data_IF_780855046262
#
_entry.id   IF_780855046262
#
_cell.length_a   1.000
_cell.length_b   1.000
_cell.length_c   1.000
_cell.angle_alpha   90.00
_cell.angle_beta   90.00
_cell.angle_gamma   90.00
#
_symmetry.space_group_name_H-M   'P 1'
#
loop_
_entity.id
_entity.type
_entity.pdbx_description
1 polymer ?
#
# COMPACT_ATOMS: atom_id res chain seq x y z
N UNK A 1 17.71 15.26 16.53
CA UNK A 1 16.81 16.39 16.71
C UNK A 1 16.65 16.34 18.00
N UNK A 2 15.96 17.20 18.71
CA UNK A 2 15.33 17.04 20.37
C UNK A 2 14.15 17.73 20.44
N UNK A 3 13.50 17.03 21.46
CA UNK A 3 12.11 17.13 21.79
C UNK A 3 12.24 17.34 23.46
N UNK A 4 12.25 18.96 23.31
CA UNK A 4 12.51 19.27 24.42
C UNK A 4 13.71 19.02 24.97
N UNK A 5 14.09 17.83 26.32
CA UNK A 5 15.13 17.85 26.69
C UNK A 5 15.87 16.64 25.82
N UNK A 6 14.81 15.77 25.48
CA UNK A 6 15.15 14.05 24.96
C UNK A 6 15.65 14.65 23.55
N UNK A 7 16.85 13.52 22.97
CA UNK A 7 17.15 13.54 21.99
C UNK A 7 16.44 12.57 21.07
N UNK A 8 15.61 13.09 20.29
CA UNK A 8 15.06 12.08 19.09
C UNK A 8 15.85 12.18 17.48
N UNK A 9 15.04 10.91 17.16
CA UNK A 9 15.54 10.40 15.60
C UNK A 9 14.39 10.02 15.27
N UNK A 10 14.60 10.93 13.50
CA UNK A 10 13.66 10.46 12.79
C UNK A 10 13.80 8.95 12.02
N UNK A 11 13.22 8.14 12.37
CA UNK A 11 13.03 6.80 11.65
C UNK A 11 12.57 7.09 10.63
N UNK A 12 13.21 6.98 9.20
CA UNK A 12 13.06 6.91 7.87
C UNK A 12 11.97 5.48 7.74
N UNK A 13 10.99 5.91 7.18
CA UNK A 13 10.30 4.87 6.44
C UNK A 13 10.79 3.78 5.10
N UNK A 14 9.84 2.99 4.33
CA UNK A 14 10.89 2.38 3.78
C UNK A 14 11.48 2.69 2.56
N UNK A 15 12.61 2.68 1.74
CA UNK A 15 13.74 2.96 0.66
C UNK A 15 12.31 3.09 -0.69
N UNK A 16 12.56 3.85 -1.15
CA UNK A 16 11.46 4.76 -1.94
C UNK A 16 12.01 3.92 -3.45
N UNK A 17 13.15 3.14 -3.54
CA UNK A 17 13.75 2.49 -4.41
C UNK A 17 13.85 1.14 -4.14
N UNK A 18 13.00 0.74 -2.81
CA UNK A 18 12.41 -1.05 -2.90
C UNK A 18 11.33 -0.72 -3.21
N UNK A 19 10.33 0.14 -2.79
CA UNK A 19 8.57 0.34 -2.81
C UNK A 19 8.53 1.57 -3.62
N UNK A 20 8.63 2.28 -4.78
CA UNK A 20 8.57 3.12 -5.24
C UNK A 20 6.80 3.71 -5.62
N UNK A 21 5.61 2.31 -5.09
CA UNK A 21 4.77 3.11 -5.36
C UNK A 21 4.13 3.17 -4.10
N UNK A 22 4.56 3.55 -3.00
CA UNK A 22 4.36 3.49 -1.79
C UNK A 22 4.33 4.42 -1.23
N UNK A 23 3.21 5.40 -1.44
CA UNK A 23 3.49 7.19 -0.67
C UNK A 23 4.05 7.90 0.51
N UNK A 24 4.43 6.89 1.19
CA UNK A 24 4.97 6.88 2.87
C UNK A 24 6.79 6.67 2.44
N UNK A 25 7.22 5.99 1.34
CA UNK A 25 8.42 6.05 1.55
C UNK A 25 9.48 7.07 1.29
N UNK A 26 10.49 6.78 2.24
CA UNK A 26 11.90 8.06 2.32
C UNK A 26 12.77 8.17 0.79
N UNK A 27 12.19 9.12 0.22
CA UNK A 27 13.18 9.39 -0.93
C UNK A 27 14.92 9.51 -0.25
N UNK A 28 15.95 8.98 -0.97
CA UNK A 28 17.19 9.11 -0.32
C UNK A 28 18.07 10.16 -1.30
N UNK A 29 18.58 11.12 -1.13
CA UNK A 29 19.70 11.95 -1.97
C UNK A 29 20.62 11.81 -1.77
N UNK A 30 21.66 11.59 -2.70
CA UNK A 30 23.28 12.05 -2.45
C UNK A 30 23.62 13.38 -2.39
N UNK A 31 24.83 14.06 -1.74
CA UNK A 31 25.16 14.98 -2.23
C UNK A 31 26.65 15.11 -1.84
N UNK A 32 27.59 15.98 -2.88
CA UNK A 32 28.75 16.46 -2.42
C UNK A 32 29.44 17.34 -2.26
N UNK A 33 29.97 17.61 -1.11
CA UNK A 33 30.58 18.74 -0.97
C UNK A 33 31.74 19.47 -1.63
N UNK A 34 31.94 20.69 -1.94
CA UNK A 34 32.57 21.86 -2.74
C UNK A 34 34.14 21.88 -2.27
N UNK A 35 35.08 22.85 -2.62
CA UNK A 35 36.20 23.59 -1.58
C UNK A 35 35.77 24.66 -1.31
N UNK A 36 34.58 25.02 -1.08
CA UNK A 36 34.04 26.26 -0.65
C UNK A 36 32.66 25.61 0.48
N UNK A 37 32.86 24.28 0.49
CA UNK A 37 31.93 23.89 1.34
C UNK A 37 30.70 23.88 1.22
N UNK A 38 30.31 24.01 -0.07
CA UNK A 38 28.90 23.98 -0.28
C UNK A 38 28.57 22.29 -1.30
N UNK A 39 27.21 21.97 -1.15
CA UNK A 39 26.82 20.95 -0.83
C UNK A 39 25.99 20.74 -2.14
N UNK A 40 26.23 20.12 -2.84
CA UNK A 40 25.48 19.52 -4.19
C UNK A 40 24.73 18.50 -4.60
N UNK A 41 23.87 18.78 -5.22
CA UNK A 41 23.31 17.04 -5.24
C UNK A 41 23.61 16.06 -6.38
N UNK A 42 23.75 15.07 -6.62
CA UNK A 42 24.08 14.29 -7.60
C UNK A 42 22.35 14.37 -8.76
N UNK A 43 22.97 14.50 -9.70
CA UNK A 43 21.94 15.26 -10.78
C UNK A 43 21.11 16.56 -10.27
N UNK A 44 21.35 17.34 -9.66
CA UNK A 44 21.16 18.48 -9.90
C UNK A 44 21.40 19.58 -10.95
N UNK A 45 20.47 19.41 -11.68
CA UNK A 45 19.93 20.29 -13.17
C UNK A 45 20.10 21.87 -12.76
N UNK A 46 20.97 22.34 -12.75
CA UNK A 46 21.56 23.87 -12.76
C UNK A 46 22.53 24.17 -13.88
N UNK A 47 21.65 24.47 -14.52
CA UNK A 47 22.31 25.43 -16.05
C UNK A 47 23.16 25.57 -16.12
N UNK A 48 24.43 25.39 -15.96
CA UNK A 48 25.91 25.55 -16.44
C UNK A 48 26.69 24.86 -16.20
N UNK A 49 26.15 23.65 -15.52
CA UNK A 49 27.68 22.45 -15.15
C UNK A 49 27.30 21.27 -15.31
N UNK A 50 28.74 20.68 -15.76
CA UNK A 50 28.34 19.52 -16.94
C UNK A 50 27.94 18.32 -16.03
N UNK A 51 26.88 17.28 -17.37
CA UNK A 51 25.84 16.41 -16.49
C UNK A 51 27.15 15.35 -15.99
N UNK A 52 26.51 15.30 -14.57
CA UNK A 52 27.13 13.80 -14.20
C UNK A 52 26.32 12.67 -14.39
N UNK A 53 26.91 11.93 -15.49
CA UNK A 53 26.37 10.58 -15.87
C UNK A 53 25.53 9.67 -14.71
N UNK A 54 25.89 10.24 -13.25
CA UNK A 54 25.13 9.56 -12.08
C UNK A 54 24.49 10.34 -11.22
N UNK A 55 23.10 9.62 -11.34
CA UNK A 55 22.16 10.10 -10.46
C UNK A 55 21.88 9.94 -9.10
N UNK A 56 21.37 10.48 -8.18
CA UNK A 56 21.10 10.26 -6.65
C UNK A 56 20.39 8.49 -6.51
N UNK A 57 19.39 8.94 -7.16
CA UNK A 57 18.84 7.21 -7.22
C UNK A 57 19.30 6.31 -7.99
N UNK A 58 20.67 6.31 -8.94
CA UNK A 58 21.02 5.15 -9.43
C UNK A 58 21.84 4.95 -7.97
N UNK A 59 22.96 6.00 -7.43
CA UNK A 59 23.77 5.90 -6.28
C UNK A 59 23.03 5.06 -5.52
N UNK A 60 21.76 5.53 -4.85
CA UNK A 60 20.87 4.74 -3.70
C UNK A 60 20.40 3.03 -4.20
N UNK A 61 20.35 3.18 -5.37
CA UNK A 61 19.90 1.59 -6.07
C UNK A 61 21.19 0.85 -5.88
N UNK A 62 22.70 1.43 -6.19
CA UNK A 62 23.91 0.57 -5.56
C UNK A 62 24.67 0.20 -4.54
N UNK A 63 24.16 1.33 -3.65
CA UNK A 63 24.01 1.31 -1.98
C UNK A 63 23.56 -0.03 -1.83
N UNK A 64 22.06 0.01 -1.66
CA UNK A 64 21.21 -0.94 -1.80
C UNK A 64 21.60 -2.66 -2.16
N UNK A 65 22.09 -2.91 -3.12
CA UNK A 65 22.40 -3.93 -3.40
C UNK A 65 23.90 -4.53 -2.95
N UNK A 66 24.69 -3.17 -2.42
CA UNK A 66 26.31 -3.92 -1.51
C UNK A 66 26.60 -5.07 -1.88
N UNK A 67 26.61 -4.97 -3.66
CA UNK A 67 27.63 -5.81 -4.25
C UNK A 67 29.09 -4.57 -4.38
N UNK A 68 28.90 -3.50 -4.34
CA UNK A 68 30.26 -2.74 -5.14
C UNK A 68 30.48 -1.71 -3.69
N UNK A 69 31.47 -1.97 -3.07
CA UNK A 69 31.30 -0.52 -1.79
C UNK A 69 32.12 0.67 -3.10
N UNK A 70 32.28 0.66 -3.92
CA UNK A 70 33.20 1.74 -4.91
C UNK A 70 32.34 1.43 -6.07
N UNK A 71 32.31 2.62 -6.52
CA UNK A 71 31.24 2.88 -7.44
C UNK A 71 32.11 4.20 -8.61
N UNK A 72 32.01 3.95 -9.57
CA UNK A 72 33.19 4.76 -11.09
C UNK A 72 32.21 5.59 -11.50
N UNK A 73 32.04 6.67 -11.80
CA UNK A 73 31.17 7.57 -12.61
C UNK A 73 32.15 8.87 -13.59
N UNK A 74 31.58 9.57 -14.13
CA UNK A 74 32.39 10.32 -15.24
C UNK A 74 31.24 11.54 -14.72
N UNK A 75 31.96 13.15 -14.66
CA UNK A 75 30.90 14.11 -14.60
C UNK A 75 32.01 15.75 -15.28
N UNK A 76 31.55 15.11 -17.00
CA UNK A 76 32.01 16.06 -17.73
C UNK A 76 33.14 15.55 -17.70
N UNK A 77 34.47 16.06 -17.88
CA UNK A 77 35.75 15.44 -18.49
C UNK A 77 36.60 14.82 -17.69
N UNK A 78 35.82 14.65 -16.24
CA UNK A 78 37.05 13.73 -15.06
C UNK A 78 36.15 12.34 -14.76
N UNK A 79 36.88 11.66 -14.39
CA UNK A 79 35.95 10.12 -14.04
C UNK A 79 36.85 10.57 -12.15
N UNK A 80 35.51 9.71 -11.58
CA UNK A 80 35.79 10.10 -10.37
C UNK A 80 34.95 8.17 -9.70
N UNK A 81 35.80 8.14 -8.65
CA UNK A 81 35.51 6.62 -8.04
C UNK A 81 34.42 7.17 -6.78
N UNK A 82 34.04 7.23 -5.66
CA UNK A 82 33.29 6.96 -5.34
C UNK A 82 32.97 5.80 -3.97
N UNK A 83 33.34 6.18 -2.90
CA UNK A 83 33.24 4.55 -1.77
C UNK A 83 31.94 5.15 -0.62
N UNK A 84 31.26 4.18 -1.11
CA UNK A 84 30.17 4.53 0.08
C UNK A 84 30.62 3.75 1.24
N UNK A 85 31.33 2.92 1.64
CA UNK A 85 31.73 3.17 3.19
C UNK A 85 32.59 4.32 3.84
N UNK A 86 33.30 5.03 2.95
CA UNK A 86 34.00 6.57 3.67
C UNK A 86 32.84 7.41 3.38
N UNK A 87 32.27 7.45 2.47
CA UNK A 87 31.12 8.52 2.14
C UNK A 87 32.50 9.84 1.47
N UNK A 88 33.58 8.95 0.52
CA UNK A 88 34.07 10.03 -0.55
C UNK A 88 34.50 9.77 -1.34
N UNK A 89 33.92 10.84 -2.53
CA UNK A 89 34.45 11.16 -3.56
C UNK A 89 36.20 11.14 -3.92
N UNK A 90 36.58 10.69 -5.03
CA UNK A 90 37.96 10.58 -5.50
C UNK A 90 37.76 10.76 -6.69
N UNK A 91 38.55 12.37 -7.45
CA UNK A 91 38.93 12.44 -8.46
C UNK A 91 40.18 11.76 -9.09
N UNK A 92 39.91 10.45 -10.13
CA UNK A 92 40.61 9.54 -10.31
C UNK A 92 42.55 10.00 -11.55
N UNK A 93 41.73 11.57 -11.48
CA UNK A 93 42.97 12.03 -12.57
C UNK A 93 43.89 12.68 -11.06
N UNK A 94 43.60 13.64 -10.80
CA UNK A 94 44.47 14.24 -9.77
C UNK A 94 44.18 13.76 -8.58
N UNK A 95 43.73 12.95 -7.31
CA UNK A 95 43.37 12.42 -6.64
C UNK A 95 42.79 13.35 -5.48
N UNK A 96 42.30 14.20 -5.97
CA UNK A 96 41.76 14.72 -5.22
C UNK A 96 40.04 14.45 -4.09
N UNK A 97 39.69 14.46 -3.28
CA UNK A 97 39.38 13.87 -2.46
C UNK A 97 37.64 15.13 -2.16
N UNK A 98 36.31 14.20 -1.98
CA UNK A 98 35.64 15.20 -1.59
C UNK A 98 34.47 14.39 -0.85
N UNK A 99 33.93 15.44 0.56
CA UNK A 99 33.04 14.31 0.95
C UNK A 99 31.35 14.30 0.53
N UNK A 100 31.82 13.43 0.96
CA UNK A 100 29.92 12.98 0.41
C UNK A 100 28.56 12.62 1.36
N UNK A 101 27.35 12.89 1.23
CA UNK A 101 26.23 12.90 1.88
C UNK A 101 25.00 12.03 1.83
N UNK A 102 24.94 11.03 2.48
CA UNK A 102 23.38 10.54 2.04
C UNK A 102 22.29 11.18 2.99
N UNK A 103 21.28 11.37 2.66
CA UNK A 103 20.05 12.10 3.59
C UNK A 103 18.80 11.99 2.77
N UNK A 104 17.74 11.70 3.71
CA UNK A 104 16.48 12.14 3.22
C UNK A 104 15.88 13.24 2.67
N UNK A 105 14.95 12.90 1.49
CA UNK A 105 14.95 14.18 0.82
C UNK A 105 13.77 15.19 2.07
N UNK A 106 14.65 16.71 2.20
CA UNK A 106 13.47 17.17 2.74
C UNK A 106 12.02 17.57 2.47
N UNK A 107 10.67 17.53 2.70
CA UNK A 107 9.73 18.19 2.72
C UNK A 107 9.39 18.93 3.71
N UNK A 108 8.77 20.33 3.24
CA UNK A 108 8.67 21.35 4.19
C UNK A 108 7.05 21.53 4.40
N UNK A 109 6.57 21.72 5.83
CA UNK A 109 5.43 21.58 5.81
C UNK A 109 4.45 22.21 5.18
N UNK A 110 4.82 23.43 3.72
CA UNK A 110 3.92 23.53 3.21
C UNK A 110 4.03 22.26 1.71
N UNK A 111 4.87 22.16 1.50
CA UNK A 111 4.81 20.81 0.61
C UNK A 111 4.39 19.50 1.03
N UNK A 112 4.51 19.28 2.39
CA UNK A 112 3.09 18.39 2.58
C UNK A 112 1.65 18.95 2.32
N UNK A 113 1.69 20.07 3.13
CA UNK A 113 0.00 20.69 2.81
C UNK A 113 -0.49 20.83 1.38
N UNK A 114 0.64 20.94 0.42
CA UNK A 114 0.13 20.81 -1.05
C UNK A 114 0.11 19.81 -1.62
N UNK A 115 0.86 18.55 -1.07
CA UNK A 115 0.75 17.34 -1.22
C UNK A 115 -0.11 17.03 -1.18
N UNK A 116 -1.46 17.14 0.29
CA UNK A 116 -2.68 16.88 0.71
C UNK A 116 -3.38 17.56 -0.64
N UNK A 117 -3.14 18.67 -0.99
CA UNK A 117 -3.65 19.34 -2.12
C UNK A 117 -3.95 18.98 -3.38
N UNK A 118 -2.43 18.00 -4.10
CA UNK A 118 -2.77 17.52 -5.68
C UNK A 118 -3.89 16.82 -5.56
N UNK A 119 -4.80 17.45 -6.61
CA UNK A 119 -5.59 15.69 -6.81
C UNK A 119 -4.95 14.52 -6.43
N UNK A 120 -4.95 13.57 -5.46
CA UNK A 120 -5.35 12.28 -5.23
C UNK A 120 -6.73 12.76 -6.52
N UNK A 121 -6.69 11.40 -7.14
CA UNK A 121 -8.07 11.13 -7.49
C UNK A 121 -8.88 11.10 -6.15
N UNK A 122 -9.75 11.92 -5.96
CA UNK A 122 -10.67 11.81 -4.84
C UNK A 122 -11.54 10.85 -5.04
N UNK A 123 -11.07 9.16 -5.18
CA UNK A 123 -12.02 8.18 -5.45
C UNK A 123 -13.16 8.68 -4.97
N UNK A 124 -14.21 9.56 -5.08
CA UNK A 124 -15.30 9.93 -4.90
C UNK A 124 -15.89 8.28 -4.44
N UNK A 125 -16.61 8.64 -3.06
CA UNK A 125 -16.80 7.27 -2.22
C UNK A 125 -18.19 6.58 -3.31
N UNK A 126 -18.52 5.72 -3.89
CA UNK A 126 -19.41 5.38 -4.60
C UNK A 126 -20.40 5.86 -4.23
N UNK A 127 -21.80 6.25 -5.46
CA UNK A 127 -22.81 7.07 -5.22
C UNK A 127 -23.67 5.86 -4.66
N UNK A 128 -23.59 4.87 -4.32
CA UNK A 128 -24.63 4.38 -3.43
C UNK A 128 -24.37 4.49 -2.01
N UNK A 129 -23.30 4.89 -1.39
CA UNK A 129 -22.95 4.97 -0.32
C UNK A 129 -24.10 5.99 0.31
N UNK A 130 -23.82 5.67 1.55
CA UNK A 130 -24.74 7.10 2.43
C UNK A 130 -23.86 7.86 3.02
N UNK A 131 -23.73 8.99 2.30
CA UNK A 131 -22.74 10.32 2.59
C UNK A 131 -22.90 11.08 3.90
N UNK A 132 -24.00 10.36 4.36
CA UNK A 132 -24.05 11.36 5.94
C UNK A 132 -23.55 10.19 6.66
N UNK A 133 -23.47 9.07 6.72
CA UNK A 133 -22.82 8.20 7.42
C UNK A 133 -21.03 7.98 7.36
N UNK A 134 -20.63 8.53 6.50
CA UNK A 134 -19.28 8.59 6.53
C UNK A 134 -17.96 9.02 7.17
N UNK A 135 -17.74 8.32 8.42
CA UNK A 135 -16.67 8.95 9.27
C UNK A 135 -15.45 8.77 8.71
N UNK A 136 -14.85 10.10 9.01
CA UNK A 136 -13.43 10.27 8.70
C UNK A 136 -12.36 9.56 8.92
N UNK A 137 -12.39 8.44 10.41
CA UNK A 137 -11.91 7.57 11.42
C UNK A 137 -12.72 5.99 11.20
N UNK A 138 -12.71 4.77 11.23
CA UNK A 138 -13.35 4.27 11.08
C UNK A 138 -14.26 3.44 10.00
N UNK A 139 -15.09 2.48 10.63
CA UNK A 139 -16.03 2.12 9.17
C UNK A 139 -17.58 2.37 10.47
N UNK A 140 -18.26 1.94 9.20
CA UNK A 140 -20.14 1.70 9.70
C UNK A 140 -20.95 1.00 8.86
N UNK A 141 -21.79 0.06 9.42
CA UNK A 141 -22.31 -0.68 9.15
C UNK A 141 -23.79 -0.05 8.82
N UNK A 142 -24.26 -0.74 7.23
CA UNK A 142 -25.45 -0.20 6.91
C UNK A 142 -26.12 -0.91 6.43
N UNK A 143 -27.62 -1.29 7.29
CA UNK A 143 -28.45 -1.97 6.86
C UNK A 143 -28.81 -1.97 5.24
N UNK A 144 -28.76 -3.29 4.14
CA UNK A 144 -29.62 -3.18 3.11
C UNK A 144 -31.04 -3.63 3.12
N UNK A 145 -31.68 -2.92 2.10
CA UNK A 145 -32.98 -3.15 2.12
C UNK A 145 -33.32 -4.47 1.06
N UNK A 146 -34.26 -5.40 1.81
CA UNK A 146 -34.44 -6.08 0.79
C UNK A 146 -34.91 -5.97 -0.76
N UNK A 147 -35.65 -5.10 -1.29
CA UNK A 147 -35.54 -4.48 -2.57
C UNK A 147 -34.71 -4.04 -3.10
N UNK A 148 -33.70 -3.61 -2.68
CA UNK A 148 -32.32 -2.76 -3.19
C UNK A 148 -31.48 -4.00 -4.18
N UNK A 149 -31.07 -3.57 -5.05
CA UNK A 149 -30.73 -4.33 -6.11
C UNK A 149 -29.12 -5.18 -5.70
N UNK A 150 -28.77 -4.13 -4.78
CA UNK A 150 -27.42 -4.83 -3.97
C UNK A 150 -27.58 -6.23 -2.70
N UNK A 151 -28.43 -5.89 -2.53
CA UNK A 151 -29.19 -6.85 -1.69
C UNK A 151 -29.29 -8.10 -2.81
N UNK A 152 -30.52 -8.06 -3.89
CA UNK A 152 -30.85 -9.19 -4.10
C UNK A 152 -29.82 -9.93 -4.79
N UNK A 153 -28.61 -8.82 -5.82
CA UNK A 153 -27.31 -9.65 -6.08
C UNK A 153 -26.75 -10.38 -5.53
N UNK A 154 -26.43 -10.07 -3.97
CA UNK A 154 -25.75 -10.67 -3.09
C UNK A 154 -26.07 -12.15 -2.29
N UNK A 155 -27.76 -12.11 -2.53
CA UNK A 155 -28.61 -12.92 -2.02
C UNK A 155 -28.40 -14.03 -3.03
N UNK A 156 -28.67 -13.52 -4.21
CA UNK A 156 -28.72 -14.42 -5.35
C UNK A 156 -27.75 -15.40 -5.22
N UNK A 157 -26.45 -14.38 -5.61
CA UNK A 157 -24.57 -15.40 -5.58
C UNK A 157 -24.40 -15.92 -3.98
N UNK A 158 -25.05 -15.74 -2.52
CA UNK A 158 -25.48 -16.78 -1.34
C UNK A 158 -25.98 -17.90 -1.78
N UNK A 159 -27.85 -17.94 -2.19
CA UNK A 159 -28.29 -18.82 -2.80
C UNK A 159 -27.53 -19.93 -3.63
N UNK A 160 -26.86 -19.46 -4.51
CA UNK A 160 -26.04 -20.46 -5.48
C UNK A 160 -25.66 -21.82 -4.59
N UNK A 161 -25.14 -21.68 -3.27
CA UNK A 161 -24.29 -22.70 -2.55
C UNK A 161 -25.06 -22.77 -1.03
N UNK A 162 -25.73 -22.31 -0.88
CA UNK A 162 -26.15 -21.85 0.52
C UNK A 162 -27.61 -22.10 0.50
N UNK A 163 -28.39 -22.76 -0.17
CA UNK A 163 -30.13 -23.14 -0.49
C UNK A 163 -30.74 -23.32 1.02
N UNK A 164 -30.00 -24.04 2.17
CA UNK A 164 -30.80 -24.46 3.35
C UNK A 164 -30.48 -23.40 4.59
N UNK A 165 -30.22 -21.99 4.03
CA UNK A 165 -30.05 -21.18 5.13
C UNK A 165 -31.13 -20.05 4.82
N UNK A 166 -31.50 -18.94 5.83
CA UNK A 166 -32.16 -18.07 5.78
C UNK A 166 -30.98 -16.43 6.21
N UNK A 167 -30.75 -16.15 4.79
CA UNK A 167 -30.38 -14.73 5.31
C UNK A 167 -31.17 -13.90 6.11
N UNK A 168 -30.50 -13.30 7.82
CA UNK A 168 -30.92 -12.90 8.33
C UNK A 168 -30.83 -11.05 8.42
N UNK A 169 -30.24 -10.84 7.43
CA UNK A 169 -29.62 -9.39 7.37
C UNK A 169 -28.18 -9.20 6.51
N UNK A 170 -28.39 -8.15 5.52
CA UNK A 170 -27.24 -8.04 5.00
C UNK A 170 -26.68 -6.24 5.33
N UNK A 171 -25.31 -6.26 5.73
CA UNK A 171 -24.74 -4.77 5.89
C UNK A 171 -24.05 -4.23 5.16
N UNK A 172 -23.48 -3.34 4.70
CA UNK A 172 -22.69 -2.74 3.83
C UNK A 172 -21.93 -2.03 4.54
N UNK A 173 -20.49 -2.10 4.78
CA UNK A 173 -19.44 -1.49 5.38
C UNK A 173 -18.89 -0.36 4.70
N UNK A 174 -19.20 0.73 4.89
CA UNK A 174 -18.64 2.29 4.77
C UNK A 174 -17.52 2.60 5.36
N UNK A 175 -16.14 2.40 4.67
CA UNK A 175 -14.86 2.01 5.66
C UNK A 175 -14.25 3.37 4.50
N UNK A 176 -14.42 4.69 4.69
CA UNK A 176 -13.46 5.81 3.68
C UNK A 176 -11.81 5.53 3.69
N UNK A 177 -11.38 4.80 4.18
CA UNK A 177 -10.08 4.82 4.62
C UNK A 177 -9.32 3.77 3.97
N UNK A 178 -10.49 2.31 4.05
CA UNK A 178 -9.97 1.42 3.19
C UNK A 178 -10.49 1.75 1.95
N UNK A 179 -11.36 2.20 1.45
CA UNK A 179 -11.77 2.36 -0.40
C UNK A 179 -10.81 3.14 -0.87
N UNK A 180 -10.22 4.48 0.24
CA UNK A 180 -8.96 4.86 -0.57
C UNK A 180 -7.95 4.13 -0.92
N UNK A 181 -7.44 3.35 -0.20
CA UNK A 181 -6.72 2.30 -0.13
C UNK A 181 -6.48 1.41 -1.07
N UNK A 182 -8.03 0.67 -1.34
CA UNK A 182 -8.21 0.00 -2.17
C UNK A 182 -8.40 0.37 -3.89
N UNK A 183 -8.96 1.67 -3.84
CA UNK A 183 -8.68 2.35 -5.26
C UNK A 183 -7.50 2.43 -6.16
N UNK A 184 -6.81 2.91 -5.09
CA UNK A 184 -5.03 3.39 -5.04
C UNK A 184 -4.65 2.22 -5.34
N UNK A 185 -4.59 0.84 -4.80
CA UNK A 185 -4.32 -0.32 -5.46
C UNK A 185 -4.95 -0.61 -6.61
N UNK A 186 -6.21 -0.53 -7.13
CA UNK A 186 -6.43 -0.88 -8.34
C UNK A 186 -5.76 -0.19 -9.58
N UNK A 187 -5.86 1.15 -9.46
CA UNK A 187 -4.63 2.22 -10.15
C UNK A 187 -3.64 1.75 -10.42
N UNK A 188 -3.05 1.36 -9.36
CA UNK A 188 -1.60 0.45 -9.51
C UNK A 188 -1.31 -0.80 -10.01
N UNK A 189 -2.58 -1.62 -9.94
CA UNK A 189 -2.30 -3.00 -10.46
C UNK A 189 -2.81 -2.38 -12.21
N UNK A 190 -3.66 -2.18 -12.52
CA UNK A 190 -3.72 -1.94 -13.60
C UNK A 190 -2.92 -0.53 -14.75
N UNK A 191 -1.67 0.08 -13.90
CA UNK A 191 -0.89 0.48 -14.47
C UNK A 191 0.19 -0.67 -14.22
N UNK A 192 0.37 -1.77 -13.65
CA UNK A 192 1.24 -2.68 -13.79
C UNK A 192 1.01 -3.94 -15.08
N UNK A 193 -0.50 -3.82 -15.17
CA UNK A 193 -0.34 -4.43 -16.41
C UNK A 193 -0.79 -3.89 -17.49
N UNK A 194 -0.12 -2.69 -18.01
CA UNK A 194 -0.09 -2.13 -19.12
C UNK A 194 -1.22 -1.16 -18.93
N UNK A 195 -2.23 -0.99 -18.04
CA UNK A 195 -2.91 -0.42 -18.25
C UNK A 195 -4.23 -1.23 -18.38
N UNK A 196 -4.62 -2.30 -19.26
CA UNK A 196 -5.34 -3.76 -18.96
C UNK A 196 -6.12 -3.28 -17.93
N UNK A 197 -7.86 -3.61 -17.79
CA UNK A 197 -8.49 -3.79 -17.04
C UNK A 197 -8.53 -4.55 -15.67
N UNK A 198 -8.10 -4.46 -14.83
CA UNK A 198 -8.47 -5.74 -13.45
C UNK A 198 -9.64 -6.19 -13.70
N UNK A 199 -9.78 -7.76 -13.27
CA UNK A 199 -10.80 -8.64 -13.46
C UNK A 199 -11.44 -8.30 -11.71
N UNK A 200 -12.49 -7.94 -11.88
CA UNK A 200 -13.04 -7.59 -10.44
C UNK A 200 -14.04 -9.04 -9.97
N UNK A 201 -14.23 -10.08 -8.87
CA UNK A 201 -14.86 -10.74 -8.61
C UNK A 201 -15.35 -10.91 -6.96
N UNK A 202 -16.94 -10.85 -6.91
CA UNK A 202 -17.33 -11.25 -5.80
C UNK A 202 -16.90 -12.66 -5.07
N UNK A 203 -16.31 -12.61 -3.95
CA UNK A 203 -16.13 -14.04 -3.18
C UNK A 203 -16.36 -13.52 -1.70
N UNK A 204 -16.57 -15.07 -1.23
CA UNK A 204 -17.04 -14.89 0.47
C UNK A 204 -15.43 -15.37 1.20
N UNK A 205 -15.69 -14.80 2.64
CA UNK A 205 -14.92 -15.36 3.26
C UNK A 205 -15.48 -15.47 4.76
N UNK A 206 -15.15 -16.80 5.46
CA UNK A 206 -15.92 -17.12 6.63
C UNK A 206 -14.67 -16.72 7.25
N UNK A 207 -15.57 -16.17 8.78
CA UNK A 207 -14.27 -15.42 9.98
C UNK A 207 -15.11 -15.55 11.11
N UNK A 208 -14.88 -15.83 11.95
CA UNK A 208 -14.99 -16.08 13.61
C UNK A 208 -15.75 -14.77 14.00
N UNK A 209 -17.17 -14.35 14.73
CA UNK A 209 -17.90 -13.48 14.99
C UNK A 209 -17.12 -12.27 15.32
N UNK A 210 -16.15 -12.39 16.23
CA UNK A 210 -15.45 -12.03 17.52
C UNK A 210 -14.23 -10.87 15.99
N UNK A 211 -13.76 -11.18 15.01
CA UNK A 211 -13.16 -10.88 14.27
C UNK A 211 -13.58 -9.77 12.99
N UNK A 212 -14.97 -9.72 12.98
CA UNK A 212 -15.60 -9.31 11.99
C UNK A 212 -15.57 -7.70 12.08
N UNK A 213 -15.18 -6.91 13.35
CA UNK A 213 -15.17 -5.85 13.68
C UNK A 213 -13.95 -5.24 13.71
N UNK A 214 -12.85 -6.05 13.57
CA UNK A 214 -11.49 -5.82 13.70
C UNK A 214 -11.06 -5.92 12.07
N UNK A 215 -11.79 -7.21 11.25
CA UNK A 215 -12.08 -6.68 10.50
C UNK A 215 -12.42 -5.23 9.00
N UNK A 216 -13.62 -4.95 9.59
CA UNK A 216 -14.15 -3.78 9.28
C UNK A 216 -13.61 -2.59 9.57
N UNK A 217 -13.07 -2.58 10.55
CA UNK A 217 -12.03 -1.52 11.00
C UNK A 217 -10.79 -1.30 10.79
N UNK A 218 -10.27 -2.62 10.60
CA UNK A 218 -8.19 -2.51 10.14
C UNK A 218 -8.16 -3.08 8.90
N UNK A 219 -8.98 -3.67 8.09
CA UNK A 219 -8.96 -4.78 6.93
C UNK A 219 -8.40 -6.08 7.65
N UNK A 220 -8.42 -6.80 6.37
CA UNK A 220 -7.53 -8.18 6.77
C UNK A 220 -6.27 -8.67 7.38
N UNK A 221 -5.76 -8.99 8.45
CA UNK A 221 -4.70 -9.15 9.35
C UNK A 221 -4.30 -10.65 8.50
N UNK A 222 -3.67 -10.84 7.59
CA UNK A 222 -3.05 -11.84 6.82
C UNK A 222 -2.37 -13.46 8.28
N UNK A 223 -2.07 -12.59 8.89
CA UNK A 223 -1.00 -12.59 10.13
C UNK A 223 -2.15 -13.49 11.03
N UNK A 224 -3.05 -13.62 11.22
CA UNK A 224 -4.90 -13.48 12.15
C UNK A 224 -5.51 -14.42 11.15
N UNK A 225 -5.60 -13.82 9.77
CA UNK A 225 -6.79 -15.08 9.21
C UNK A 225 -6.43 -15.97 8.69
N UNK A 226 -4.71 -16.48 8.53
CA UNK A 226 -4.54 -17.32 8.49
C UNK A 226 -4.43 -18.65 8.76
N UNK A 227 -5.19 -18.86 10.13
CA UNK A 227 -5.28 -20.18 11.42
C UNK A 227 -5.53 -22.00 10.94
N UNK A 228 -6.49 -21.30 9.40
CA UNK A 228 -7.10 -22.44 9.05
C UNK A 228 -7.05 -22.51 8.04
N UNK A 229 -6.14 -23.49 6.72
CA UNK A 229 -5.67 -23.80 5.98
C UNK A 229 -4.39 -22.85 4.93
N UNK A 230 -3.45 -23.64 4.98
CA UNK A 230 -2.08 -22.91 4.65
C UNK A 230 -1.71 -23.71 3.43
N UNK A 231 -2.77 -24.54 2.74
CA UNK A 231 -1.99 -24.96 1.42
C UNK A 231 -1.73 -24.83 0.47
N UNK A 232 -1.46 -23.35 -0.05
CA UNK A 232 -1.47 -22.46 -0.99
C UNK A 232 -0.70 -21.44 -0.28
N UNK A 233 -0.36 -21.36 0.65
CA UNK A 233 0.45 -20.20 1.17
C UNK A 233 0.14 -19.67 2.25
N UNK A 234 1.19 -18.50 3.32
CA UNK A 234 0.83 -17.35 4.43
C UNK A 234 -0.66 -16.34 3.84
N UNK A 235 -1.80 -16.65 3.63
CA UNK A 235 -2.44 -14.90 3.22
C UNK A 235 -3.58 -15.51 3.31
N UNK A 236 -5.06 -14.00 3.44
CA UNK A 236 -6.29 -14.09 3.35
C UNK A 236 -6.92 -14.99 2.30
N UNK A 237 -7.75 -16.16 2.92
CA UNK A 237 -8.36 -16.60 2.01
C UNK A 237 -9.84 -16.70 1.54
N UNK A 238 -10.20 -16.42 0.35
CA UNK A 238 -11.87 -16.62 -0.40
C UNK A 238 -12.45 -17.30 -1.29
N UNK A 239 -13.29 -17.46 -1.19
CA UNK A 239 -13.99 -18.24 -1.85
C UNK A 239 -15.09 -18.21 -2.58
N UNK A 240 -15.01 -18.66 -3.87
CA UNK A 240 -16.51 -18.17 -5.00
C UNK A 240 -17.43 -18.45 -4.33
N UNK A 241 -17.77 -19.83 -3.74
CA UNK A 241 -18.68 -20.69 -3.08
C UNK A 241 -19.30 -20.25 -1.76
N UNK A 242 -20.28 -19.84 -0.90
CA UNK A 242 -20.69 -19.21 -0.14
C UNK A 242 -20.28 -20.69 1.11
N UNK A 243 -21.16 -21.51 0.48
CA UNK A 243 -20.70 -22.56 1.06
C UNK A 243 -19.65 -23.29 1.83
N UNK A 244 -18.21 -23.05 1.02
CA UNK A 244 -17.01 -23.18 1.18
C UNK A 244 -16.60 -22.19 2.36
N UNK A 245 -16.91 -21.32 2.47
CA UNK A 245 -16.40 -19.81 3.35
C UNK A 245 -17.37 -20.16 4.35
N UNK A 246 -18.51 -20.54 4.77
CA UNK A 246 -19.55 -20.94 5.66
C UNK A 246 -18.52 -22.11 6.95
N UNK A 247 -17.98 -23.02 6.39
CA UNK A 247 -16.88 -23.87 7.32
C UNK A 247 -15.85 -23.18 7.91
N UNK A 248 -15.91 -22.25 7.82
CA UNK A 248 -15.04 -21.13 8.62
C UNK A 248 -15.49 -20.19 9.40
N UNK A 249 -16.93 -19.76 9.12
CA UNK A 249 -17.73 -19.61 10.78
C UNK A 249 -17.62 -19.90 11.68
N UNK A 250 -17.72 -19.70 12.68
CA UNK A 250 -17.41 -20.14 14.04
C UNK A 250 -19.04 -21.18 14.63
N UNK A 251 -18.83 -21.69 15.35
CA UNK A 251 -20.21 -22.46 15.54
C UNK A 251 -21.08 -21.55 16.79
N UNK A 252 -20.86 -20.37 16.98
CA UNK A 252 -21.77 -19.23 17.76
C UNK A 252 -23.20 -18.87 16.84
N UNK A 253 -24.16 -18.67 17.55
CA UNK A 253 -25.18 -18.36 16.67
C UNK A 253 -24.51 -16.83 17.28
N UNK A 254 -25.45 -15.61 16.39
CA UNK A 254 -26.03 -16.54 14.82
C UNK A 254 -24.28 -16.19 13.86
N UNK A 255 -24.73 -17.30 12.90
CA UNK A 255 -23.42 -17.09 12.23
C UNK A 255 -23.78 -15.78 11.03
N UNK A 256 -22.39 -15.43 11.42
CA UNK A 256 -21.48 -14.31 10.59
C UNK A 256 -20.60 -14.79 9.49
N UNK A 257 -21.11 -14.44 7.74
CA UNK A 257 -20.20 -14.88 6.99
C UNK A 257 -19.95 -13.55 6.64
N UNK A 258 -18.52 -13.24 5.58
CA UNK A 258 -18.81 -11.88 5.28
C UNK A 258 -18.05 -11.97 3.75
N UNK A 259 -19.21 -11.59 2.59
CA UNK A 259 -19.31 -11.27 1.39
C UNK A 259 -18.73 -10.21 1.41
N UNK A 260 -17.62 -9.96 0.02
CA UNK A 260 -16.15 -9.19 0.28
C UNK A 260 -16.04 -9.17 -1.28
N UNK A 261 -16.12 -7.93 -2.00
CA UNK A 261 -15.87 -7.80 -3.51
C UNK A 261 -14.06 -8.22 -3.59
N UNK A 262 -13.32 -8.47 -4.00
CA UNK A 262 -11.88 -9.19 -4.68
C UNK A 262 -11.45 -8.91 -5.68
N UNK A 263 -10.47 -8.35 -6.17
CA UNK A 263 -9.63 -7.86 -7.19
C UNK A 263 -9.26 -9.68 -7.66
N UNK A 264 -9.08 -10.14 -9.16
CA UNK A 264 -8.21 -11.15 -9.55
C UNK A 264 -7.53 -10.72 -10.73
N UNK A 265 -6.37 -11.29 -10.40
CA UNK A 265 -5.68 -11.21 -11.88
C UNK A 265 -4.59 -12.78 -11.73
N UNK A 266 -4.19 -13.03 -12.77
CA UNK A 266 -3.11 -13.66 -13.03
C UNK A 266 -1.94 -14.60 -12.28
N UNK A 267 -2.27 -14.20 -10.78
CA UNK A 267 -1.00 -14.71 -9.46
C UNK A 267 -1.55 -14.89 -8.52
N UNK A 268 -1.11 -15.76 -7.84
CA UNK A 268 -1.69 -16.64 -6.90
C UNK A 268 -1.33 -15.62 -5.34
N UNK A 269 -1.13 -14.64 -5.54
CA UNK A 269 -0.63 -13.75 -4.16
C UNK A 269 -0.88 -12.15 -5.11
N UNK A 270 -2.78 -11.69 -4.26
CA UNK A 270 -3.93 -10.33 -4.56
C UNK A 270 -3.63 -9.99 -3.02
N UNK A 271 -3.17 -8.93 -3.17
CA UNK A 271 -3.69 -8.21 -1.77
C UNK A 271 -5.03 -8.08 -1.17
N UNK A 272 -5.53 -8.40 -0.50
CA UNK A 272 -6.71 -8.05 -0.15
C UNK A 272 -7.26 -6.95 0.34
N UNK A 273 -8.72 -6.49 -0.50
CA UNK A 273 -9.57 -4.70 -0.10
C UNK A 273 -10.29 -5.13 -0.79
N UNK A 274 -11.99 -4.51 -0.79
CA UNK A 274 -12.82 -4.19 0.61
C UNK A 274 -13.90 -3.64 0.04
N UNK A 275 -14.63 -3.38 -0.93
CA UNK A 275 -16.21 -3.58 -0.79
C UNK A 275 -16.94 -4.52 0.30
N UNK A 276 -16.73 -4.57 1.05
CA UNK A 276 -17.22 -5.47 2.33
C UNK A 276 -18.78 -5.58 2.85
N UNK A 277 -19.50 -6.57 2.49
CA UNK A 277 -20.62 -6.51 3.01
C UNK A 277 -21.01 -7.98 3.81
N UNK A 278 -21.28 -7.49 5.01
CA UNK A 278 -21.60 -8.51 6.00
C UNK A 278 -22.77 -8.81 6.22
N UNK A 279 -22.67 -10.40 5.88
CA UNK A 279 -23.94 -11.46 5.69
C UNK A 279 -24.31 -11.94 6.96
N UNK A 280 -25.53 -12.06 7.88
CA UNK A 280 -25.91 -12.68 8.95
C UNK A 280 -26.93 -13.68 8.47
N UNK A 281 -26.22 -14.55 8.55
CA UNK A 281 -27.26 -16.21 8.35
C UNK A 281 -27.47 -16.57 9.58
N UNK A 282 -28.79 -17.57 9.65
CA UNK A 282 -29.00 -18.09 10.59
C UNK A 282 -29.95 -19.34 10.21
N UNK A 283 -29.95 -20.49 10.83
CA UNK A 283 -30.05 -21.77 10.41
C UNK A 283 -31.75 -21.87 10.16
N UNK A 284 -32.43 -22.56 9.45
CA UNK A 284 -33.30 -22.95 9.34
C UNK A 284 -34.25 -23.79 10.16
#
# INVERSE_FOLDING_TARGET
MTCGTDEVRRLSTVNSVLQPDFIHTTDWLWYWEDEYGKWYQYAAVSSEHRMSSITSKELEEMYLKKEKDIVEFTAGSHTYSLSFQDMIQTNLKHGTKRLVRRRPRFVSAAEVQTTKKRPTNSTSVPDYWDKTQILQTGCKKVGLQPSSEEYKEIQQLFSQTMANFNIVQIERIQNKALWEAFQLQKIHMKNNNGRKPVLEKKLFHGTDPQFVDTICATNFDWRVCGVHGTSFGQGSYFARDASYSHRYTGNDEPDSCLCLEFWWENSPKAPPSTDVLLLKTGEM
#
